data_IF_853164093344
#
_entry.id   IF_853164093344
#
_cell.length_a   1.000
_cell.length_b   1.000
_cell.length_c   1.000
_cell.angle_alpha   90.00
_cell.angle_beta   90.00
_cell.angle_gamma   90.00
#
_symmetry.space_group_name_H-M   'P 1'
#
loop_
_entity.id
_entity.type
_entity.pdbx_description
1 polymer ?
#
# COMPACT_ATOMS: atom_id res chain seq x y z
N UNK A 1 -66.10 -22.28 16.51
CA UNK A 1 -64.48 -22.57 16.41
C UNK A 1 -63.45 -21.24 16.12
N UNK A 2 -62.55 -21.42 16.23
CA UNK A 2 -61.48 -20.15 16.75
C UNK A 2 -61.16 -19.19 15.87
N UNK A 3 -61.72 -17.73 16.45
CA UNK A 3 -60.92 -16.64 15.71
C UNK A 3 -59.73 -16.42 16.19
N UNK A 4 -58.51 -16.54 15.40
CA UNK A 4 -57.46 -16.31 16.26
C UNK A 4 -55.96 -15.93 14.86
N UNK A 5 -56.40 -14.95 14.21
CA UNK A 5 -55.48 -14.60 13.03
C UNK A 5 -54.74 -13.22 13.34
N UNK A 6 -55.78 -12.16 13.20
CA UNK A 6 -55.01 -11.00 13.33
C UNK A 6 -53.58 -10.44 13.67
N UNK A 7 -53.29 -11.47 14.48
CA UNK A 7 -51.95 -11.30 15.41
C UNK A 7 -50.69 -11.61 14.21
N UNK A 8 -50.90 -12.69 13.67
CA UNK A 8 -49.73 -13.29 12.36
C UNK A 8 -50.15 -12.02 11.76
N UNK A 9 -50.82 -11.55 11.19
CA UNK A 9 -51.05 -11.16 9.90
C UNK A 9 -50.68 -9.75 9.99
N UNK A 10 -50.68 -8.91 11.66
CA UNK A 10 -50.10 -7.70 11.79
C UNK A 10 -48.53 -7.95 11.80
N UNK A 11 -47.99 -8.83 12.63
CA UNK A 11 -46.70 -8.87 12.62
C UNK A 11 -45.87 -9.00 10.86
N UNK A 12 -46.46 -9.96 10.18
CA UNK A 12 -46.09 -10.11 9.00
C UNK A 12 -45.93 -8.49 8.35
N UNK A 13 -46.80 -7.62 8.43
CA UNK A 13 -46.86 -6.46 8.06
C UNK A 13 -45.97 -5.49 8.32
N UNK A 14 -45.58 -5.63 9.80
CA UNK A 14 -45.01 -5.00 10.43
C UNK A 14 -43.13 -5.05 10.29
N UNK A 15 -42.79 -6.44 10.02
CA UNK A 15 -41.72 -7.06 9.18
C UNK A 15 -41.26 -6.86 7.75
N UNK A 16 -42.68 -6.51 7.09
CA UNK A 16 -42.21 -6.31 5.78
C UNK A 16 -42.04 -4.41 5.40
N UNK A 17 -42.77 -3.78 6.72
CA UNK A 17 -42.53 -2.16 6.73
C UNK A 17 -41.22 -1.89 7.33
N UNK A 18 -40.19 -3.18 8.18
CA UNK A 18 -39.05 -2.66 9.03
C UNK A 18 -37.90 -3.25 7.76
N UNK A 19 -38.11 -2.64 6.63
CA UNK A 19 -37.33 -2.89 5.44
C UNK A 19 -36.18 -1.78 5.90
N UNK A 20 -34.54 -2.88 6.28
CA UNK A 20 -33.13 -1.66 6.50
C UNK A 20 -33.05 -1.18 5.21
N UNK A 21 -33.55 0.32 4.95
CA UNK A 21 -33.19 0.62 3.73
C UNK A 21 -31.34 1.01 3.45
N UNK A 22 -31.52 0.51 2.56
CA UNK A 22 -29.41 0.42 1.80
C UNK A 22 -29.29 2.23 2.38
N UNK A 23 -29.02 2.86 3.27
CA UNK A 23 -28.24 4.27 3.27
C UNK A 23 -27.20 4.52 2.31
N UNK A 24 -28.11 5.35 1.34
CA UNK A 24 -26.77 5.80 0.28
C UNK A 24 -25.75 6.36 0.90
N UNK A 25 -24.85 6.13 1.84
CA UNK A 25 -24.05 6.84 2.42
C UNK A 25 -22.95 6.78 1.41
N UNK A 26 -21.71 7.81 0.69
CA UNK A 26 -21.33 8.19 0.14
C UNK A 26 -19.87 7.35 0.78
N UNK A 27 -19.93 6.36 -0.14
CA UNK A 27 -18.58 4.94 0.16
C UNK A 27 -17.58 5.76 0.04
N UNK A 28 -16.40 5.52 0.97
CA UNK A 28 -15.36 6.36 1.21
C UNK A 28 -14.32 5.13 0.87
N UNK A 29 -13.32 5.12 0.32
CA UNK A 29 -12.03 4.54 0.44
C UNK A 29 -10.78 4.87 0.54
N UNK A 30 -9.62 4.13 1.34
CA UNK A 30 -8.36 4.01 1.57
C UNK A 30 -7.57 3.59 0.98
N UNK A 31 -6.31 3.49 0.71
CA UNK A 31 -5.17 2.81 0.08
C UNK A 31 -4.06 3.71 0.69
N UNK A 32 -3.15 3.09 1.30
CA UNK A 32 -1.46 2.71 1.08
C UNK A 32 -0.66 1.94 1.26
N UNK A 33 0.53 2.96 0.39
CA UNK A 33 1.71 1.76 0.02
C UNK A 33 2.51 2.03 1.32
N UNK A 34 3.82 0.95 1.51
CA UNK A 34 4.68 1.22 2.73
C UNK A 34 5.90 1.66 1.83
N UNK A 35 6.75 2.50 2.10
CA UNK A 35 8.29 3.19 1.58
C UNK A 35 8.97 3.44 2.78
N UNK A 36 9.94 2.85 2.89
CA UNK A 36 11.45 3.20 3.01
C UNK A 36 10.73 3.61 4.89
N UNK A 37 9.81 2.36 5.26
CA UNK A 37 9.46 2.82 7.12
C UNK A 37 7.87 3.69 6.86
N UNK A 38 7.65 4.37 6.22
CA UNK A 38 6.09 5.11 6.13
C UNK A 38 5.04 4.56 5.28
N UNK A 39 4.02 4.34 5.60
CA UNK A 39 2.78 4.16 5.01
C UNK A 39 2.62 5.96 4.35
N UNK A 40 2.66 5.79 3.23
CA UNK A 40 1.92 6.86 2.20
C UNK A 40 0.65 6.22 1.90
N UNK A 41 0.03 7.39 1.99
CA UNK A 41 -1.33 6.56 1.05
C UNK A 41 -2.32 8.02 0.44
N UNK A 42 -3.91 7.60 0.39
CA UNK A 42 -4.64 8.53 -0.07
C UNK A 42 -6.34 8.52 -0.04
N UNK A 43 -7.40 9.14 0.66
CA UNK A 43 -8.36 8.88 1.29
C UNK A 43 -9.39 9.67 -0.11
N UNK A 44 -10.29 8.91 -0.63
CA UNK A 44 -11.46 9.57 -1.69
C UNK A 44 -12.68 8.86 -1.43
N UNK A 45 -13.97 9.48 -1.95
CA UNK A 45 -14.97 9.24 -1.69
C UNK A 45 -15.58 8.48 -3.16
N UNK A 46 -16.57 7.53 -3.70
CA UNK A 46 -16.66 7.19 -4.72
C UNK A 46 -17.29 8.25 -5.79
N UNK A 47 -17.53 9.44 -5.67
CA UNK A 47 -17.56 10.24 -6.15
C UNK A 47 -16.60 11.20 -6.71
N UNK A 48 -15.39 10.69 -6.96
CA UNK A 48 -14.27 11.51 -6.68
C UNK A 48 -13.89 12.58 -5.77
N UNK A 49 -14.49 12.80 -5.30
CA UNK A 49 -13.64 14.27 -3.78
C UNK A 49 -12.74 13.50 -2.66
N UNK A 50 -11.96 14.26 -2.58
CA UNK A 50 -11.02 13.55 -1.65
C UNK A 50 -11.49 13.83 -0.13
N UNK A 51 -11.31 13.13 0.85
CA UNK A 51 -11.57 12.89 2.20
C UNK A 51 -10.33 13.85 2.89
N UNK A 52 -11.03 15.05 2.84
CA UNK A 52 -9.85 15.94 3.62
C UNK A 52 -10.00 16.36 4.94
N UNK A 53 -8.94 16.43 5.74
CA UNK A 53 -8.77 16.18 7.15
C UNK A 53 -9.13 15.34 7.99
N UNK A 54 -9.73 14.54 7.20
CA UNK A 54 -10.04 12.86 7.93
C UNK A 54 -8.87 12.46 9.05
N UNK A 55 -9.07 11.87 10.15
CA UNK A 55 -8.27 11.34 10.97
C UNK A 55 -8.18 9.46 10.31
N UNK A 56 -7.30 9.08 10.22
CA UNK A 56 -6.60 7.97 9.92
C UNK A 56 -5.88 7.28 10.77
N UNK A 57 -5.83 6.44 11.26
CA UNK A 57 -5.49 5.44 12.27
C UNK A 57 -4.72 3.89 11.51
N UNK A 58 -3.85 3.66 11.90
CA UNK A 58 -3.06 2.43 12.00
C UNK A 58 -3.24 1.30 12.72
N UNK A 59 -3.69 0.18 13.28
CA UNK A 59 -4.51 -0.49 14.08
C UNK A 59 -3.31 -2.07 14.01
N UNK A 60 -2.91 -2.58 15.04
CA UNK A 60 -2.24 -3.65 15.08
C UNK A 60 -3.89 -4.92 14.96
N UNK A 61 -2.95 -6.22 15.19
CA UNK A 61 -3.84 -6.97 15.19
C UNK A 61 -5.05 -7.50 15.97
N UNK A 62 -4.34 -6.75 17.25
CA UNK A 62 -5.92 -6.59 18.43
C UNK A 62 -6.30 -5.47 18.20
N UNK A 63 -6.53 -4.65 16.94
CA UNK A 63 -7.60 -3.71 16.78
C UNK A 63 -7.36 -2.57 17.72
N UNK A 64 -5.92 -2.63 18.23
CA UNK A 64 -5.34 -0.98 19.39
C UNK A 64 -4.67 -0.19 17.69
N UNK A 65 -4.60 1.23 17.70
CA UNK A 65 -4.37 1.96 17.72
C UNK A 65 -2.55 2.11 17.56
N UNK A 66 -2.10 1.83 16.70
CA UNK A 66 -0.79 2.18 17.30
C UNK A 66 0.22 3.47 16.46
N UNK A 67 -0.22 3.94 15.72
CA UNK A 67 0.33 5.48 14.75
C UNK A 67 -1.43 5.76 14.36
N UNK A 68 -1.54 7.23 14.54
CA UNK A 68 -2.58 8.30 13.27
C UNK A 68 -1.75 9.28 13.01
N UNK A 69 -2.62 9.51 12.15
CA UNK A 69 -2.31 10.94 11.25
C UNK A 69 -3.87 11.22 10.63
N UNK A 70 -3.65 12.74 9.69
CA UNK A 70 -4.79 12.88 8.97
C UNK A 70 -4.71 13.01 7.27
N UNK A 71 -5.60 13.05 6.69
CA UNK A 71 -5.32 13.57 5.47
C UNK A 71 -5.65 14.72 5.18
N UNK A 72 -4.60 15.30 3.60
CA UNK A 72 -4.58 16.71 3.65
C UNK A 72 -5.63 17.44 2.64
N UNK A 73 -5.32 18.31 2.35
CA UNK A 73 -6.62 18.81 1.43
C UNK A 73 -6.63 18.16 -0.22
N UNK A 74 -5.68 17.23 -0.78
CA UNK A 74 -5.74 16.42 -1.87
C UNK A 74 -6.13 14.68 -1.19
N UNK A 75 -6.65 14.87 -0.19
CA UNK A 75 -6.74 13.34 0.41
C UNK A 75 -5.67 12.72 0.78
N UNK A 76 -4.30 12.91 0.27
CA UNK A 76 -3.00 12.55 0.86
C UNK A 76 -2.66 12.47 2.15
N UNK A 77 -2.24 11.51 3.07
CA UNK A 77 -1.69 11.07 4.24
C UNK A 77 -0.14 10.43 4.35
N UNK A 78 0.88 10.90 5.09
CA UNK A 78 2.09 10.19 5.32
C UNK A 78 1.87 9.64 6.83
N UNK A 79 2.32 8.04 7.28
CA UNK A 79 2.50 8.36 8.56
C UNK A 79 3.51 7.00 8.72
N UNK A 80 4.50 7.22 10.29
CA UNK A 80 5.77 6.69 10.02
C UNK A 80 4.76 5.26 10.76
N UNK A 81 5.95 4.15 10.21
CA UNK A 81 5.29 3.16 10.67
C UNK A 81 6.04 2.43 11.78
N UNK A 82 5.52 2.21 13.24
CA UNK A 82 6.26 2.07 14.62
C UNK A 82 6.66 0.58 14.13
N UNK A 83 8.28 0.66 14.88
CA UNK A 83 8.46 -0.91 14.68
C UNK A 83 8.02 -1.79 15.83
N UNK A 84 8.16 -3.44 15.14
CA UNK A 84 7.52 -4.32 15.91
C UNK A 84 6.21 -4.47 16.14
N UNK A 85 5.68 -3.85 14.61
CA UNK A 85 4.35 -4.72 14.68
C UNK A 85 4.18 -5.35 13.39
N UNK A 86 3.41 -6.36 13.98
CA UNK A 86 3.23 -7.90 13.31
C UNK A 86 1.92 -7.76 12.17
N UNK A 87 2.19 -8.07 11.09
CA UNK A 87 1.27 -8.07 10.38
C UNK A 87 0.00 -9.01 10.50
N UNK A 88 -1.21 -9.05 9.78
CA UNK A 88 -1.47 -7.98 9.18
C UNK A 88 -1.98 -6.82 10.18
N UNK A 89 -2.01 -5.88 9.53
CA UNK A 89 -2.22 -4.39 9.79
C UNK A 89 -3.32 -3.48 9.42
N UNK A 90 -4.35 -3.39 10.38
CA UNK A 90 -5.39 -2.43 9.53
C UNK A 90 -5.30 -0.74 9.84
N UNK A 91 -5.62 -0.21 8.62
CA UNK A 91 -5.93 1.15 8.11
C UNK A 91 -6.78 1.56 8.21
N UNK A 92 -7.32 2.48 8.83
CA UNK A 92 -8.76 2.89 9.20
C UNK A 92 -8.56 4.28 8.55
N UNK A 93 -9.89 4.98 7.66
CA UNK A 93 -9.84 6.66 7.33
C UNK A 93 -11.11 6.58 8.20
N UNK A 94 -11.43 7.77 8.26
CA UNK A 94 -12.33 7.97 9.35
C UNK A 94 -13.00 9.34 8.95
N UNK A 95 -13.99 9.16 7.95
CA UNK A 95 -14.29 10.40 7.10
C UNK A 95 -15.97 11.44 7.92
N UNK A 96 -16.14 10.88 9.05
CA UNK A 96 -16.86 11.53 9.44
C UNK A 96 -18.53 10.61 9.18
N UNK A 97 -19.45 10.90 10.28
CA UNK A 97 -21.21 10.65 10.09
C UNK A 97 -21.41 8.93 9.68
N UNK A 98 -20.72 7.76 9.97
CA UNK A 98 -20.36 6.65 9.99
C UNK A 98 -19.84 6.41 8.72
N UNK A 99 -18.92 7.02 7.58
CA UNK A 99 -18.06 6.68 6.56
C UNK A 99 -16.78 6.48 7.31
N UNK A 100 -16.32 5.39 6.81
CA UNK A 100 -15.51 4.78 7.38
C UNK A 100 -14.79 4.02 6.10
N UNK A 101 -13.61 3.77 5.57
CA UNK A 101 -12.68 3.08 4.84
C UNK A 101 -11.60 2.05 5.93
N UNK A 102 -11.54 0.92 5.72
CA UNK A 102 -10.69 -0.14 6.02
C UNK A 102 -9.76 -0.69 4.98
N UNK A 103 -8.19 -0.45 5.41
CA UNK A 103 -7.33 -1.20 4.44
C UNK A 103 -6.13 -2.38 5.18
N UNK A 104 -6.22 -3.55 4.88
CA UNK A 104 -5.43 -4.52 5.07
C UNK A 104 -4.26 -4.56 4.68
N UNK A 105 -2.60 -4.34 5.53
CA UNK A 105 -1.33 -4.62 5.16
C UNK A 105 -1.19 -5.70 5.45
N UNK A 106 -0.56 -7.01 4.44
CA UNK A 106 -0.26 -8.09 4.79
C UNK A 106 1.59 -7.86 4.93
N UNK A 107 1.92 -8.64 5.14
CA UNK A 107 3.62 -8.69 5.06
C UNK A 107 4.36 -8.76 4.11
N UNK A 108 3.52 -8.62 2.59
CA UNK A 108 4.07 -8.51 1.53
C UNK A 108 4.05 -6.85 1.27
N UNK A 109 2.63 -6.19 1.93
CA UNK A 109 2.95 -4.96 1.37
C UNK A 109 3.72 -4.05 2.37
N UNK A 110 4.25 -4.24 3.49
CA UNK A 110 4.98 -3.29 4.09
C UNK A 110 6.62 -3.69 3.32
N UNK A 111 6.76 -4.66 2.85
CA UNK A 111 8.33 -5.26 2.24
C UNK A 111 8.73 -5.76 3.70
N UNK A 112 10.51 -6.41 3.53
CA UNK A 112 11.10 -7.21 4.53
C UNK A 112 11.12 -5.63 5.43
N UNK A 113 10.40 -5.65 6.48
CA UNK A 113 11.08 -4.89 7.89
C UNK A 113 12.41 -5.42 8.21
N UNK A 114 13.37 -4.40 7.71
CA UNK A 114 14.37 -4.23 7.82
C UNK A 114 14.84 -3.91 9.53
N UNK A 115 15.04 -4.60 10.18
CA UNK A 115 15.54 -4.18 11.54
C UNK A 115 16.66 -2.79 11.75
N UNK A 116 16.22 -2.29 12.74
CA UNK A 116 17.13 -0.92 12.83
C UNK A 116 18.50 -1.43 12.61
N UNK A 117 19.21 0.12 12.23
CA UNK A 117 20.64 -0.49 11.96
C UNK A 117 21.53 -0.34 13.54
N UNK A 118 22.16 -1.39 13.85
CA UNK A 118 22.84 -1.00 15.10
C UNK A 118 23.97 -0.70 14.92
N UNK A 119 24.09 0.77 15.88
CA UNK A 119 25.47 1.33 16.15
C UNK A 119 25.48 2.60 15.43
N UNK A 120 26.08 3.69 16.14
CA UNK A 120 26.40 4.55 15.24
C UNK A 120 27.81 5.17 14.82
N UNK A 121 27.54 6.04 13.99
CA UNK A 121 28.22 6.92 12.96
C UNK A 121 28.46 6.30 11.08
N UNK A 122 27.73 7.03 10.27
CA UNK A 122 28.61 7.54 9.41
C UNK A 122 28.04 8.57 8.68
N UNK A 123 27.48 9.38 8.22
CA UNK A 123 26.67 10.24 7.40
C UNK A 123 27.97 10.91 5.82
N UNK A 124 27.59 9.83 4.75
CA UNK A 124 27.62 11.00 3.74
C UNK A 124 27.20 12.34 3.33
N UNK A 125 27.82 12.64 3.03
CA UNK A 125 27.12 14.37 2.12
C UNK A 125 26.74 14.20 1.08
N UNK A 126 25.82 14.48 0.34
CA UNK A 126 25.92 14.97 -1.03
C UNK A 126 24.92 16.05 -1.42
N UNK A 127 25.84 17.30 -1.84
CA UNK A 127 25.41 18.70 -1.64
C UNK A 127 24.41 18.76 -3.25
N UNK A 128 23.43 19.57 -3.19
CA UNK A 128 22.35 20.27 -4.04
C UNK A 128 22.71 20.20 -5.31
N UNK A 129 21.67 19.85 -6.33
CA UNK A 129 21.32 20.31 -7.73
C UNK A 129 20.38 20.14 -8.27
N UNK A 130 19.30 21.51 -8.54
CA UNK A 130 18.02 21.27 -8.87
C UNK A 130 17.73 21.21 -10.31
N UNK A 131 16.57 21.24 -10.92
CA UNK A 131 16.05 22.05 -11.53
C UNK A 131 13.91 22.03 -11.69
N UNK A 132 13.97 23.20 -11.91
CA UNK A 132 12.80 23.64 -11.97
C UNK A 132 11.63 23.24 -11.52
N UNK A 133 10.46 23.75 -10.56
CA UNK A 133 8.64 23.36 -10.95
C UNK A 133 8.15 24.53 -11.42
N UNK A 134 7.24 24.21 -11.68
CA UNK A 134 6.45 25.54 -12.57
C UNK A 134 5.53 25.95 -11.13
N UNK A 135 5.23 27.38 -10.82
CA UNK A 135 5.54 28.69 -10.00
C UNK A 135 3.66 27.98 -9.28
N UNK A 136 4.31 28.48 -7.96
CA UNK A 136 2.72 28.88 -7.31
C UNK A 136 2.55 30.52 -7.41
N UNK A 137 1.59 31.38 -7.16
CA UNK A 137 1.11 32.57 -7.52
C UNK A 137 0.24 32.66 -5.33
N UNK A 138 1.31 33.70 -4.89
CA UNK A 138 0.64 34.51 -3.49
C UNK A 138 1.29 35.56 -3.06
N UNK A 139 0.17 36.72 -3.06
CA UNK A 139 0.84 37.89 -2.58
C UNK A 139 1.51 37.64 -1.03
N UNK A 140 2.19 38.70 -0.80
CA UNK A 140 2.91 38.56 0.80
C UNK A 140 2.64 39.30 2.44
N UNK A 141 3.71 39.03 3.08
CA UNK A 141 3.82 39.79 4.25
C UNK A 141 4.72 39.23 5.31
N UNK A 142 5.62 40.24 5.40
CA UNK A 142 6.83 40.41 6.50
C UNK A 142 7.49 38.95 7.00
N UNK A 143 8.92 38.57 7.05
CA UNK A 143 9.75 39.71 7.85
C UNK A 143 9.79 40.08 9.51
N UNK A 144 11.48 39.67 10.01
CA UNK A 144 12.83 39.36 9.17
C UNK A 144 14.11 39.11 10.70
N UNK A 145 15.16 38.87 9.89
CA UNK A 145 15.83 38.77 11.13
C UNK A 145 16.56 38.03 12.51
N UNK A 146 17.63 37.19 12.81
CA UNK A 146 18.73 37.69 11.91
C UNK A 146 19.91 36.52 13.41
N UNK A 147 21.38 36.71 12.90
CA UNK A 147 22.34 36.52 13.59
C UNK A 147 22.61 35.12 14.08
N UNK A 148 24.14 34.62 14.18
CA UNK A 148 25.74 35.07 13.70
C UNK A 148 25.98 35.36 15.43
N UNK A 149 27.11 34.73 15.38
CA UNK A 149 28.06 33.61 15.21
C UNK A 149 28.95 32.74 16.06
N UNK A 150 30.07 31.76 15.57
CA UNK A 150 31.35 31.43 16.11
C UNK A 150 32.13 31.60 17.11
N UNK A 151 32.47 30.60 18.00
CA UNK A 151 34.20 30.40 18.58
C UNK A 151 34.36 29.05 18.52
N UNK A 152 35.73 28.52 18.99
CA UNK A 152 36.68 29.10 18.67
C UNK A 152 38.22 27.77 18.90
N UNK A 153 39.61 28.17 17.99
CA UNK A 153 40.33 27.31 18.15
C UNK A 153 40.75 25.66 18.76
N UNK A 154 41.60 25.00 17.61
CA UNK A 154 43.37 25.18 17.48
C UNK A 154 43.93 25.04 18.99
N UNK A 155 45.10 24.39 19.00
CA UNK A 155 46.38 23.43 18.11
C UNK A 155 46.55 22.14 19.37
N UNK A 156 48.03 22.12 18.86
CA UNK A 156 48.90 20.87 17.90
C UNK A 156 49.34 19.76 18.03
N UNK A 157 49.32 19.11 17.30
CA UNK A 157 51.34 18.67 17.22
C UNK A 157 52.01 17.44 17.79
N UNK A 158 52.14 16.05 17.32
CA UNK A 158 53.37 15.86 17.64
C UNK A 158 53.91 14.39 16.03
N UNK A 159 54.56 14.58 15.85
CA UNK A 159 55.53 13.82 14.35
C UNK A 159 56.71 13.36 15.36
N UNK A 160 56.91 11.49 14.96
CA UNK A 160 58.10 11.25 14.83
C UNK A 160 58.35 9.68 14.11
N UNK A 161 59.30 9.68 13.25
CA UNK A 161 60.36 8.50 12.22
C UNK A 161 59.20 7.23 12.57
N UNK A 162 59.42 7.06 11.09
CA UNK A 162 59.68 5.30 10.17
C UNK A 162 60.79 5.31 10.83
N UNK A 163 61.17 3.63 10.85
CA UNK A 163 62.34 3.30 9.83
C UNK A 163 62.05 2.23 8.97
N UNK A 164 62.45 2.14 7.82
CA UNK A 164 62.47 0.54 7.04
C UNK A 164 63.18 -0.19 7.53
N UNK A 165 62.75 -1.47 7.23
CA UNK A 165 63.71 -2.75 6.95
C UNK A 165 62.78 -3.92 6.53
N UNK A 166 63.38 -4.54 5.50
CA UNK A 166 62.91 -5.66 4.85
C UNK A 166 62.64 -7.05 5.14
N UNK A 167 61.55 -7.36 4.26
CA UNK A 167 61.49 -9.24 4.30
C UNK A 167 60.35 -9.69 3.49
N UNK A 168 61.05 -10.58 2.79
CA UNK A 168 60.19 -10.80 1.35
C UNK A 168 60.60 -12.27 1.49
N UNK A 169 58.99 -12.89 1.33
CA UNK A 169 59.06 -14.32 1.34
C UNK A 169 56.96 -14.54 1.42
N UNK A 170 56.74 -15.25 0.90
CA UNK A 170 56.99 -16.07 -0.46
C UNK A 170 55.37 -16.41 -1.30
N UNK A 171 55.80 -17.04 -1.94
CA UNK A 171 54.51 -18.00 -3.27
C UNK A 171 54.07 -19.01 -3.18
N UNK A 172 53.53 -19.86 -2.60
CA UNK A 172 52.73 -21.01 -2.80
C UNK A 172 52.79 -21.46 -4.35
N UNK A 173 53.34 -22.70 -4.64
CA UNK A 173 52.92 -23.01 -6.09
C UNK A 173 51.68 -24.43 -6.15
N UNK A 174 51.46 -24.35 -7.62
CA UNK A 174 50.41 -25.72 -7.79
C UNK A 174 49.45 -25.39 -8.23
N UNK A 175 49.12 -25.66 -9.57
CA UNK A 175 47.53 -25.09 -10.18
C UNK A 175 46.92 -26.76 -9.92
N UNK A 176 45.68 -25.91 -9.52
CA UNK A 176 44.40 -26.96 -9.77
C UNK A 176 43.30 -26.49 -10.79
N UNK A 177 43.87 -25.48 -12.15
CA UNK A 177 43.09 -25.06 -12.95
C UNK A 177 41.57 -25.60 -12.92
N UNK A 178 40.19 -25.19 -12.31
CA UNK A 178 39.03 -25.92 -12.94
C UNK A 178 38.87 -25.43 -14.71
N UNK A 179 38.09 -26.44 -15.13
CA UNK A 179 38.11 -26.09 -17.12
C UNK A 179 37.65 -24.66 -16.95
N UNK A 180 38.29 -23.97 -17.64
CA UNK A 180 38.08 -22.40 -18.38
C UNK A 180 36.99 -22.40 -19.33
N UNK A 181 36.17 -22.20 -19.46
CA UNK A 181 34.79 -22.04 -19.89
C UNK A 181 35.41 -21.41 -21.51
N UNK A 182 35.47 -21.97 -22.23
CA UNK A 182 36.11 -21.20 -23.51
C UNK A 182 35.55 -19.57 -23.58
N UNK A 183 36.39 -18.94 -23.97
CA UNK A 183 35.76 -17.64 -24.00
C UNK A 183 35.17 -17.46 -25.74
N UNK A 184 34.43 -17.99 -26.38
CA UNK A 184 33.72 -17.90 -27.18
C UNK A 184 33.64 -16.37 -27.53
N UNK A 185 33.75 -15.62 -28.67
CA UNK A 185 33.56 -14.39 -29.11
C UNK A 185 31.80 -13.99 -28.92
N UNK A 186 31.60 -13.04 -28.17
CA UNK A 186 30.18 -12.60 -27.62
C UNK A 186 29.52 -11.48 -29.33
N UNK A 187 29.09 -12.14 -30.07
CA UNK A 187 28.76 -12.01 -31.10
C UNK A 187 27.00 -11.36 -30.96
N UNK A 188 26.67 -10.28 -31.64
CA UNK A 188 25.57 -9.14 -31.46
C UNK A 188 24.28 -10.56 -31.27
N UNK A 189 24.01 -11.68 -32.23
CA UNK A 189 23.12 -12.66 -32.43
C UNK A 189 23.17 -13.42 -30.83
N UNK A 190 24.16 -13.85 -30.21
CA UNK A 190 24.40 -14.92 -29.43
C UNK A 190 23.41 -13.58 -28.16
N UNK A 191 24.75 -12.47 -27.89
CA UNK A 191 24.13 -11.49 -26.77
C UNK A 191 22.46 -11.29 -26.80
N UNK A 192 21.56 -11.16 -28.18
CA UNK A 192 20.17 -10.51 -28.31
C UNK A 192 19.43 -11.94 -27.51
N UNK A 193 19.92 -13.16 -27.91
CA UNK A 193 19.65 -14.38 -27.81
C UNK A 193 19.62 -14.92 -26.48
N UNK A 194 20.85 -14.65 -25.71
CA UNK A 194 20.91 -14.53 -24.13
C UNK A 194 19.92 -13.38 -23.71
N UNK A 195 19.84 -12.09 -23.89
CA UNK A 195 18.85 -11.42 -23.16
C UNK A 195 17.56 -11.99 -23.47
N UNK A 196 16.87 -11.79 -24.90
CA UNK A 196 15.61 -13.05 -24.78
C UNK A 196 15.08 -13.93 -24.20
N UNK A 197 16.51 -14.73 -23.83
CA UNK A 197 15.98 -15.99 -22.61
C UNK A 197 15.97 -15.67 -21.52
N UNK A 198 16.57 -14.97 -20.90
CA UNK A 198 16.92 -14.12 -19.49
C UNK A 198 16.07 -13.24 -19.33
N UNK A 199 14.88 -12.53 -20.28
CA UNK A 199 13.89 -11.70 -20.11
C UNK A 199 12.85 -12.34 -20.02
N UNK A 200 12.73 -13.57 -21.16
CA UNK A 200 11.53 -14.50 -20.76
C UNK A 200 11.40 -15.24 -19.68
N UNK A 201 12.83 -15.70 -19.30
CA UNK A 201 12.53 -16.70 -18.01
C UNK A 201 11.93 -15.14 -16.59
N UNK A 202 13.21 -14.25 -16.76
CA UNK A 202 12.78 -13.54 -15.73
C UNK A 202 11.12 -13.01 -15.73
N UNK A 203 10.31 -12.37 -16.96
CA UNK A 203 9.39 -12.49 -16.75
C UNK A 203 8.16 -12.89 -16.60
N UNK A 204 8.47 -14.83 -16.68
CA UNK A 204 7.75 -15.88 -16.55
C UNK A 204 7.67 -15.85 -14.87
N UNK A 205 8.81 -16.12 -14.30
CA UNK A 205 9.43 -16.05 -12.75
C UNK A 205 8.30 -14.78 -11.85
N UNK A 206 8.04 -13.91 -12.47
CA UNK A 206 7.34 -12.85 -11.99
C UNK A 206 5.46 -12.79 -12.95
N UNK A 207 5.08 -13.31 -13.44
CA UNK A 207 4.01 -13.69 -14.00
C UNK A 207 3.27 -14.66 -13.32
N UNK A 208 4.16 -16.03 -12.72
CA UNK A 208 3.87 -17.04 -12.45
C UNK A 208 2.31 -17.30 -11.46
N UNK A 209 3.16 -15.99 -10.24
CA UNK A 209 1.68 -16.02 -8.97
C UNK A 209 0.69 -15.00 -9.49
N UNK A 210 0.73 -14.12 -10.37
CA UNK A 210 0.10 -13.13 -10.86
C UNK A 210 -1.57 -13.81 -11.75
N UNK A 211 -0.37 -15.30 -12.46
CA UNK A 211 -1.56 -16.19 -13.27
C UNK A 211 -1.95 -17.10 -12.09
N UNK A 212 -1.72 -17.27 -11.00
CA UNK A 212 -2.46 -17.99 -9.74
C UNK A 212 -3.22 -17.66 -9.44
N UNK A 213 -3.43 -16.03 -9.00
CA UNK A 213 -4.25 -15.09 -8.19
C UNK A 213 -5.01 -15.00 -9.54
N UNK A 214 -4.92 -14.33 -10.64
CA UNK A 214 -5.91 -14.75 -11.86
C UNK A 214 -7.12 -16.14 -11.90
N UNK A 215 -6.07 -17.48 -11.83
CA UNK A 215 -6.99 -18.33 -11.78
C UNK A 215 -7.83 -18.43 -10.65
N UNK A 216 -7.43 -18.17 -9.41
CA UNK A 216 -8.30 -18.48 -8.33
C UNK A 216 -9.12 -17.26 -8.12
N UNK A 217 -9.72 -16.22 -8.80
CA UNK A 217 -10.21 -15.03 -9.08
C UNK A 217 -11.40 -15.87 -10.14
N UNK A 218 -10.65 -16.33 -10.94
CA UNK A 218 -11.51 -16.35 -12.17
C UNK A 218 -12.76 -17.92 -11.47
N UNK A 219 -12.21 -18.78 -10.96
CA UNK A 219 -12.64 -20.03 -9.86
C UNK A 219 -13.70 -19.08 -9.06
N UNK A 220 -13.24 -18.19 -8.39
CA UNK A 220 -14.91 -17.90 -7.31
C UNK A 220 -16.01 -16.70 -8.16
N UNK A 221 -15.26 -16.36 -9.43
CA UNK A 221 -16.29 -15.70 -10.09
C UNK A 221 -17.57 -16.23 -10.97
N UNK A 222 -17.30 -18.21 -10.86
CA UNK A 222 -18.49 -18.89 -11.10
C UNK A 222 -19.25 -19.22 -10.08
N UNK A 223 -19.38 -19.03 -9.05
CA UNK A 223 -19.84 -19.25 -7.89
C UNK A 223 -21.15 -17.88 -7.96
N UNK A 224 -20.56 -17.14 -8.38
CA UNK A 224 -20.99 -15.53 -7.93
C UNK A 224 -21.88 -15.21 -8.69
N UNK A 225 -21.67 -15.26 -10.52
CA UNK A 225 -22.63 -14.80 -11.44
C UNK A 225 -23.59 -15.72 -11.54
N UNK A 226 -23.43 -16.99 -10.96
CA UNK A 226 -24.85 -17.74 -11.11
C UNK A 226 -25.71 -17.03 -10.15
N UNK A 227 -25.46 -16.94 -8.54
CA UNK A 227 -26.06 -15.92 -7.80
C UNK A 227 -26.77 -14.71 -8.19
N UNK A 228 -25.78 -14.09 -9.07
CA UNK A 228 -26.33 -12.37 -9.80
C UNK A 228 -26.89 -12.25 -10.44
N UNK A 229 -27.11 -13.74 -11.19
CA UNK A 229 -28.32 -13.70 -12.62
C UNK A 229 -29.59 -14.33 -12.00
N UNK A 230 -29.53 -15.16 -11.06
CA UNK A 230 -30.41 -15.67 -10.25
C UNK A 230 -31.34 -14.68 -9.25
N UNK A 231 -30.72 -13.86 -8.91
CA UNK A 231 -31.38 -12.57 -7.91
C UNK A 231 -31.91 -11.50 -8.86
N UNK A 232 -31.11 -11.17 -9.91
CA UNK A 232 -31.49 -10.21 -10.79
C UNK A 232 -32.43 -10.64 -11.59
N UNK A 233 -32.84 -12.23 -11.89
CA UNK A 233 -34.57 -12.69 -12.77
C UNK A 233 -35.17 -12.59 -11.30
N UNK A 234 -35.18 -13.00 -10.43
CA UNK A 234 -36.12 -12.80 -9.23
C UNK A 234 -36.59 -11.30 -8.92
N UNK A 235 -35.96 -10.62 -8.83
CA UNK A 235 -35.98 -9.54 -8.82
C UNK A 235 -36.82 -8.59 -10.04
N UNK A 236 -36.81 -9.24 -11.25
CA UNK A 236 -37.71 -8.76 -12.45
C UNK A 236 -39.04 -9.71 -12.20
N UNK A 237 -39.10 -10.89 -12.26
CA UNK A 237 -40.22 -11.29 -11.23
C UNK A 237 -40.75 -11.18 -10.68
N UNK A 238 -40.32 -10.79 -9.73
CA UNK A 238 -40.81 -9.95 -8.41
C UNK A 238 -42.23 -8.71 -8.86
N UNK A 239 -40.89 -7.62 -9.40
CA UNK A 239 -41.73 -6.45 -10.06
C UNK A 239 -42.77 -6.84 -10.94
N UNK A 240 -43.15 -7.41 -11.76
CA UNK A 240 -43.99 -7.99 -12.81
C UNK A 240 -44.78 -8.56 -12.10
N UNK A 241 -44.93 -9.56 -11.17
CA UNK A 241 -45.61 -10.28 -10.60
C UNK A 241 -46.23 -9.17 -9.48
N UNK A 242 -45.91 -8.34 -8.80
CA UNK A 242 -46.37 -7.41 -8.44
C UNK A 242 -47.45 -6.26 -9.32
N UNK A 243 -46.58 -6.11 -9.93
CA UNK A 243 -47.56 -5.11 -11.19
C UNK A 243 -48.87 -6.33 -11.43
N UNK A 244 -48.98 -7.43 -12.03
CA UNK A 244 -50.12 -7.95 -12.41
C UNK A 244 -51.02 -8.14 -11.29
N UNK A 245 -50.38 -8.12 -9.55
CA UNK A 245 -51.40 -8.60 -8.92
C UNK A 245 -52.19 -6.91 -8.65
N UNK A 246 -51.46 -5.40 -8.85
CA UNK A 246 -52.30 -4.69 -8.93
C UNK A 246 -52.93 -4.77 -9.79
N UNK A 247 -52.78 -5.03 -11.10
CA UNK A 247 -53.50 -4.93 -12.36
C UNK A 247 -54.81 -5.58 -12.40
N UNK A 248 -54.83 -6.79 -11.26
CA UNK A 248 -56.02 -7.66 -10.96
C UNK A 248 -57.02 -7.50 -10.00
N UNK A 249 -56.58 -6.16 -9.23
CA UNK A 249 -57.22 -5.61 -8.26
C UNK A 249 -58.01 -4.49 -8.43
N UNK A 250 -57.65 -4.23 -9.82
CA UNK A 250 -58.57 -2.68 -10.53
C UNK A 250 -59.63 -3.57 -11.48
#
# INVERSE_FOLDING_TARGET
MAARTPFAAAVLTAALLFRPGAALAHKVNVFAVAEAGALTGEGYFANGSKAQACPVELRDASGRVAATARTGKDGSFRLELPPGLTPPLTLVLKAGDGHQADYTLTAADLGPVSSPPDGPGRAPAVAPGGVAGPQAVAPPGAAASGGAAMSAAAEPGRMHTAPAASAQAASPPGSAAAPATPALPLDEARLQALVERAAAKAVEEKLAPLRLELARLAAQAEGNRVRDIAGGLGWIAGLVGLAAWFKRRR
#
